data_IF_930996374963
#
_entry.id   IF_930996374963
#
_cell.length_a   1.000
_cell.length_b   1.000
_cell.length_c   1.000
_cell.angle_alpha   90.00
_cell.angle_beta   90.00
_cell.angle_gamma   90.00
#
_symmetry.space_group_name_H-M   'P 1'
#
loop_
_entity.id
_entity.type
_entity.pdbx_description
1 polymer ?
#
# COMPACT_ATOMS: atom_id res chain seq x y z
N UNK A 1 6.51 -6.68 9.19
CA UNK A 1 6.12 -8.05 10.23
C UNK A 1 5.40 -9.34 9.91
N UNK A 2 5.37 -9.82 9.10
CA UNK A 2 4.05 -10.46 7.97
C UNK A 2 4.30 -12.18 8.87
N UNK A 3 5.63 -12.71 9.18
CA UNK A 3 5.79 -13.66 10.07
C UNK A 3 5.11 -13.53 11.38
N UNK A 4 5.41 -12.44 12.39
CA UNK A 4 4.90 -11.93 13.93
C UNK A 4 3.57 -12.17 13.78
N UNK A 5 2.91 -11.76 12.47
CA UNK A 5 1.21 -11.62 12.34
C UNK A 5 0.68 -13.09 12.19
N UNK A 6 1.53 -13.77 11.17
CA UNK A 6 1.09 -15.31 10.50
C UNK A 6 0.56 -15.84 12.03
N UNK A 7 1.89 -15.71 12.74
CA UNK A 7 2.02 -16.15 14.21
C UNK A 7 0.77 -16.09 15.18
N UNK A 8 1.00 -15.30 15.29
CA UNK A 8 0.71 -14.38 16.83
C UNK A 8 0.24 -13.10 16.35
N UNK A 9 -0.77 -12.78 15.88
CA UNK A 9 -1.77 -11.71 15.81
C UNK A 9 -1.62 -10.44 16.68
N UNK A 10 -1.87 -11.12 17.74
CA UNK A 10 -2.37 -10.18 18.81
C UNK A 10 -0.73 -9.50 19.85
N UNK A 11 0.26 -10.38 19.43
CA UNK A 11 1.79 -10.47 19.88
C UNK A 11 2.02 -9.28 19.35
N UNK A 12 2.06 -9.51 17.64
CA UNK A 12 2.46 -8.40 17.09
C UNK A 12 2.01 -7.01 16.78
N UNK A 13 0.65 -7.02 16.96
CA UNK A 13 -0.32 -5.25 16.69
C UNK A 13 0.28 -5.00 18.45
N UNK A 14 0.34 -5.22 19.69
CA UNK A 14 0.78 -4.89 20.83
C UNK A 14 2.24 -4.03 20.42
N UNK A 15 3.26 -5.04 20.12
CA UNK A 15 4.25 -4.83 19.96
C UNK A 15 4.50 -3.41 19.19
N UNK A 16 3.84 -3.84 17.52
CA UNK A 16 3.91 -2.47 16.76
C UNK A 16 3.18 -1.30 17.85
N UNK A 17 2.17 -1.23 18.43
CA UNK A 17 1.31 -0.19 18.96
C UNK A 17 2.80 0.40 20.08
N UNK A 18 3.21 -0.55 20.85
CA UNK A 18 4.58 0.07 21.69
C UNK A 18 5.36 0.88 21.01
N UNK A 19 5.65 0.10 19.63
CA UNK A 19 6.60 1.12 18.95
C UNK A 19 6.22 2.32 19.03
N UNK A 20 4.97 2.73 18.53
CA UNK A 20 3.98 4.40 18.19
C UNK A 20 3.56 3.61 17.00
N UNK A 21 2.76 2.95 16.33
CA UNK A 21 2.61 2.98 14.90
C UNK A 21 1.17 3.20 15.46
N UNK A 22 0.38 3.77 14.52
CA UNK A 22 -1.13 4.20 14.49
C UNK A 22 -2.10 3.42 13.93
N UNK A 23 -1.92 2.71 12.63
CA UNK A 23 -2.50 2.46 11.63
C UNK A 23 -1.65 1.05 11.13
N UNK A 24 -2.70 -0.07 10.88
CA UNK A 24 -1.89 -0.88 10.30
C UNK A 24 -2.53 -1.23 8.59
N UNK A 25 -1.65 -1.79 7.45
CA UNK A 25 -2.55 -2.01 6.63
C UNK A 25 -1.98 -3.53 6.65
N UNK A 26 -3.29 -4.72 6.40
CA UNK A 26 -3.16 -6.04 6.95
C UNK A 26 -2.98 -6.73 5.18
N UNK A 27 -1.94 -7.68 5.17
CA UNK A 27 -1.40 -8.26 3.73
C UNK A 27 -1.84 -9.69 3.57
N UNK A 28 -2.83 -10.52 4.69
CA UNK A 28 -3.24 -11.82 4.61
C UNK A 28 -4.67 -11.71 4.72
N UNK A 29 -5.44 -11.74 3.41
CA UNK A 29 -6.65 -12.07 3.42
C UNK A 29 -7.34 -13.29 3.12
N UNK A 30 -7.78 -14.41 3.38
CA UNK A 30 -8.00 -15.38 2.74
C UNK A 30 -9.41 -16.05 3.20
N UNK A 31 -10.36 -16.71 2.32
CA UNK A 31 -11.65 -17.59 2.71
C UNK A 31 -12.16 -16.96 3.37
N UNK A 32 -12.40 -14.96 3.38
CA UNK A 32 -13.19 -14.16 3.92
C UNK A 32 -12.73 -13.73 5.46
N UNK A 33 -11.46 -14.02 5.79
CA UNK A 33 -10.71 -13.92 7.06
C UNK A 33 -9.60 -13.10 6.79
N UNK A 34 -9.34 -12.27 8.05
CA UNK A 34 -8.09 -11.30 7.76
C UNK A 34 -7.18 -12.40 9.05
N UNK A 35 -5.95 -13.16 8.79
CA UNK A 35 -5.16 -13.51 9.97
C UNK A 35 -5.88 -14.77 10.15
N UNK A 36 -7.02 -15.38 9.82
CA UNK A 36 -7.82 -16.55 10.47
C UNK A 36 -8.95 -15.91 11.14
N UNK A 37 -9.10 -14.69 11.44
CA UNK A 37 -9.88 -14.24 12.04
C UNK A 37 -11.15 -13.33 10.99
N UNK A 38 -12.38 -13.91 11.47
CA UNK A 38 -13.93 -13.10 10.84
C UNK A 38 -13.10 -11.37 10.88
N UNK A 39 -13.91 -10.58 9.73
CA UNK A 39 -13.06 -9.49 9.44
C UNK A 39 -13.76 -8.12 10.91
N UNK A 40 -14.79 -8.40 11.57
CA UNK A 40 -15.08 -7.91 12.53
C UNK A 40 -13.72 -7.70 13.72
N UNK A 41 -13.46 -9.19 13.69
CA UNK A 41 -12.67 -9.59 15.01
C UNK A 41 -11.18 -9.32 15.27
N UNK A 42 -11.17 -9.17 13.61
CA UNK A 42 -9.62 -8.78 13.24
C UNK A 42 -9.89 -6.94 13.70
N UNK A 43 -10.38 -6.23 13.27
CA UNK A 43 -10.50 -4.48 13.08
C UNK A 43 -11.14 -3.94 15.04
N UNK A 44 -11.43 -5.17 15.51
CA UNK A 44 -11.77 -5.14 16.87
C UNK A 44 -10.19 -5.38 17.21
N UNK A 45 -9.65 -6.24 17.21
CA UNK A 45 -8.25 -6.86 17.66
C UNK A 45 -7.16 -5.82 17.96
N UNK A 46 -7.48 -5.10 16.23
CA UNK A 46 -6.09 -3.76 16.07
C UNK A 46 -6.94 -3.07 16.79
N UNK A 47 -8.18 -2.33 17.00
CA UNK A 47 -8.30 -1.30 17.73
C UNK A 47 -8.28 -1.32 19.48
N UNK A 48 -8.27 -2.75 19.96
CA UNK A 48 -7.64 -3.10 21.24
C UNK A 48 -6.41 -2.58 21.86
N UNK A 49 -5.60 -2.38 20.69
CA UNK A 49 -4.91 -2.13 20.90
C UNK A 49 -3.90 -0.48 20.64
N UNK A 50 -4.83 0.28 20.55
CA UNK A 50 -5.13 1.72 20.24
C UNK A 50 -4.94 1.85 18.71
N UNK A 51 -4.94 1.17 17.87
CA UNK A 51 -4.59 1.41 16.20
C UNK A 51 -5.95 1.64 15.59
N UNK A 52 -5.90 1.43 14.49
CA UNK A 52 -7.31 1.55 13.13
C UNK A 52 -6.25 0.80 12.40
N UNK A 53 -7.18 -0.27 11.95
CA UNK A 53 -7.30 -1.32 10.63
C UNK A 53 -7.63 -0.37 9.38
N UNK A 54 -6.31 0.26 9.02
CA UNK A 54 -6.99 1.40 8.20
C UNK A 54 -7.03 0.91 6.55
N UNK A 55 -6.10 0.24 6.39
CA UNK A 55 -6.15 -0.66 4.67
C UNK A 55 -5.74 -2.02 4.70
N UNK A 56 -6.02 -2.99 3.49
CA UNK A 56 -6.02 -4.16 3.37
C UNK A 56 -5.04 -4.01 2.01
N UNK A 57 -3.92 -4.79 1.32
CA UNK A 57 -3.71 -5.38 0.32
C UNK A 57 -4.30 -6.75 0.47
N UNK A 58 -5.23 -7.21 -0.67
CA UNK A 58 -6.23 -7.95 -1.12
C UNK A 58 -6.15 -8.69 -2.15
N UNK A 59 -5.93 -9.68 -2.75
CA UNK A 59 -6.00 -10.23 -4.14
C UNK A 59 -7.62 -9.93 -4.76
N UNK A 60 -7.66 -9.18 -4.96
CA UNK A 60 -8.73 -8.50 -5.87
C UNK A 60 -9.21 -9.06 -6.72
N UNK A 61 -10.27 -9.59 -7.29
CA UNK A 61 -10.85 -9.95 -9.17
C UNK A 61 -12.19 -9.65 -9.49
N UNK A 62 -12.49 -9.80 -10.60
CA UNK A 62 -14.19 -9.63 -10.78
C UNK A 62 -15.02 -10.67 -10.51
N UNK A 63 -14.38 -11.68 -9.36
CA UNK A 63 -15.22 -12.66 -9.16
C UNK A 63 -15.61 -12.39 -7.38
N UNK A 64 -14.67 -12.16 -6.60
CA UNK A 64 -14.30 -11.61 -5.51
C UNK A 64 -14.33 -10.41 -5.14
N UNK A 65 -14.56 -9.56 -5.84
CA UNK A 65 -14.50 -7.98 -5.18
C UNK A 65 -15.59 -7.44 -4.41
N UNK A 66 -17.07 -7.57 -4.90
CA UNK A 66 -17.92 -7.36 -3.80
C UNK A 66 -17.53 -7.92 -2.32
N UNK A 67 -17.49 -9.21 -1.84
CA UNK A 67 -17.01 -9.91 -0.96
C UNK A 67 -15.90 -8.79 -0.28
N UNK A 68 -14.88 -8.99 -1.21
CA UNK A 68 -13.47 -8.27 -0.60
C UNK A 68 -13.98 -7.03 0.04
N UNK A 69 -14.76 -6.44 -0.61
CA UNK A 69 -15.35 -4.80 -0.03
C UNK A 69 -16.20 -4.88 1.51
N UNK A 70 -17.18 -5.52 1.12
CA UNK A 70 -18.00 -6.09 2.73
C UNK A 70 -17.05 -6.50 3.67
N UNK A 71 -15.63 -7.40 3.14
CA UNK A 71 -15.06 -7.85 4.70
C UNK A 71 -14.16 -6.66 4.96
N UNK A 72 -13.78 -5.63 4.18
CA UNK A 72 -12.58 -4.63 4.56
C UNK A 72 -13.51 -3.33 5.27
N UNK A 73 -14.97 -3.35 5.09
CA UNK A 73 -15.68 -2.70 5.31
C UNK A 73 -16.13 -3.06 7.05
N UNK A 74 -16.85 -4.14 6.91
CA UNK A 74 -16.96 -4.58 8.56
C UNK A 74 -15.51 -4.71 9.42
N UNK A 75 -14.14 -5.11 8.94
CA UNK A 75 -13.18 -4.68 9.12
C UNK A 75 -13.01 -2.99 10.15
N UNK A 76 -13.96 -2.59 9.48
CA UNK A 76 -13.92 -0.94 9.58
C UNK A 76 -12.66 -0.40 9.37
N UNK A 77 -11.92 -0.70 7.97
CA UNK A 77 -11.33 -0.10 7.21
C UNK A 77 -11.31 1.23 6.48
N UNK A 78 -10.40 1.88 5.55
CA UNK A 78 -11.29 2.87 4.85
C UNK A 78 -10.52 2.92 3.38
N UNK A 79 -9.67 2.11 3.05
CA UNK A 79 -8.83 1.76 2.13
C UNK A 79 -8.83 0.15 1.58
N UNK A 80 -9.09 -0.10 0.09
CA UNK A 80 -8.96 -1.41 -0.15
C UNK A 80 -8.17 -1.28 -0.83
N UNK A 81 -6.64 -2.12 -1.24
CA UNK A 81 -5.94 -1.85 -1.90
C UNK A 81 -5.62 -2.86 -2.41
N UNK A 82 -5.63 -3.08 -4.11
CA UNK A 82 -5.22 -4.08 -5.09
C UNK A 82 -3.80 -4.07 -4.87
N UNK A 83 -2.73 -5.04 -4.44
CA UNK A 83 -1.48 -5.17 -4.40
C UNK A 83 -0.96 -5.29 -5.86
N UNK A 84 -1.36 -6.24 -6.37
CA UNK A 84 -0.88 -6.68 -7.67
C UNK A 84 -1.85 -7.40 -8.69
N UNK A 85 -1.46 -6.96 -9.49
CA UNK A 85 -2.60 -7.14 -11.08
C UNK A 85 -2.48 -9.05 -11.71
N UNK A 86 -3.45 -9.85 -11.77
CA UNK A 86 -3.39 -10.75 -12.66
C UNK A 86 -2.20 -11.14 -13.84
N UNK A 87 -1.26 -12.14 -14.10
CA UNK A 87 -0.48 -12.01 -15.26
C UNK A 87 -1.13 -12.11 -16.27
N UNK A 88 -2.49 -12.18 -16.05
CA UNK A 88 -3.46 -12.25 -17.74
C UNK A 88 -3.40 -10.38 -18.00
N UNK A 89 -3.57 -9.56 -17.15
CA UNK A 89 -3.89 -7.85 -17.29
C UNK A 89 -2.46 -7.39 -17.26
N UNK A 90 -1.39 -8.04 -16.35
CA UNK A 90 -0.33 -7.30 -16.58
C UNK A 90 0.69 -7.30 -17.78
N UNK A 91 0.40 -8.82 -18.89
CA UNK A 91 1.39 -8.88 -19.64
C UNK A 91 0.99 -7.88 -21.26
N UNK A 92 -0.21 -6.98 -21.50
CA UNK A 92 -0.31 -6.43 -22.05
C UNK A 92 -0.72 -4.97 -21.76
N UNK A 93 -0.97 -4.17 -22.61
CA UNK A 93 -1.76 -2.58 -22.78
C UNK A 93 -2.99 -2.89 -22.40
N UNK A 94 -3.71 -3.57 -23.11
CA UNK A 94 -5.19 -3.91 -23.37
C UNK A 94 -5.62 -4.68 -22.12
N UNK A 95 -4.51 -5.04 -21.38
CA UNK A 95 -4.76 -6.16 -19.95
C UNK A 95 -5.09 -4.36 -18.98
N UNK A 96 -3.78 -3.57 -19.11
CA UNK A 96 -3.69 -2.42 -18.21
C UNK A 96 -5.08 -1.95 -18.22
N UNK A 97 -5.54 -1.47 -19.69
CA UNK A 97 -7.40 -0.71 -19.82
C UNK A 97 -8.31 -1.71 -19.15
N UNK A 98 -8.55 -2.92 -19.42
CA UNK A 98 -9.12 -3.72 -18.87
C UNK A 98 -9.04 -3.37 -17.22
N UNK A 99 -7.95 -3.53 -16.51
CA UNK A 99 -7.99 -3.29 -15.29
C UNK A 99 -8.54 -1.88 -14.86
N UNK A 100 -8.25 -0.72 -15.44
CA UNK A 100 -8.48 0.03 -15.24
C UNK A 100 -10.15 0.29 -15.07
N UNK A 101 -10.96 -0.32 -15.77
CA UNK A 101 -12.23 -0.53 -15.99
C UNK A 101 -12.69 -1.02 -14.43
N UNK A 102 -12.24 -2.54 -14.62
CA UNK A 102 -12.52 -2.91 -13.61
C UNK A 102 -12.12 -2.10 -12.13
N UNK A 103 -10.46 -1.31 -11.99
CA UNK A 103 -11.04 -0.36 -11.17
C UNK A 103 -11.81 0.79 -10.84
N UNK A 104 -12.47 1.21 -11.70
CA UNK A 104 -13.36 2.23 -11.86
C UNK A 104 -14.78 1.27 -11.07
N UNK A 105 -14.89 0.38 -11.63
CA UNK A 105 -16.04 -0.26 -11.17
C UNK A 105 -16.20 -0.77 -9.72
N UNK A 106 -15.12 -1.31 -9.78
CA UNK A 106 -14.82 -1.90 -7.78
C UNK A 106 -14.58 -0.43 -7.15
N UNK A 107 -13.99 0.89 -7.63
CA UNK A 107 -14.21 1.72 -6.44
C UNK A 107 -15.84 2.49 -6.68
N UNK A 108 -16.25 2.41 -7.50
CA UNK A 108 -18.01 2.44 -7.30
C UNK A 108 -18.35 1.70 -5.80
N UNK A 109 -18.04 0.81 -5.78
CA UNK A 109 -18.88 -0.39 -5.32
C UNK A 109 -17.95 -0.04 -3.68
N UNK A 110 -16.82 0.37 -3.53
CA UNK A 110 -16.21 1.01 -2.55
C UNK A 110 -16.88 1.96 -1.98
N UNK A 111 -16.63 2.75 -2.51
CA UNK A 111 -17.48 4.22 -2.61
C UNK A 111 -18.70 3.90 -1.87
N UNK A 112 -19.72 3.09 -2.10
CA UNK A 112 -20.92 2.64 -1.60
C UNK A 112 -21.00 2.10 0.02
N UNK A 113 -20.05 1.56 -0.32
CA UNK A 113 -19.18 1.28 1.67
C UNK A 113 -18.46 1.78 2.64
N UNK A 114 -18.84 3.25 1.80
CA UNK A 114 -17.88 3.85 2.52
C UNK A 114 -16.03 3.51 2.47
N UNK A 115 -15.59 3.04 1.59
CA UNK A 115 -14.47 2.41 1.28
C UNK A 115 -13.48 3.59 0.19
N UNK A 116 -12.52 3.41 -0.15
CA UNK A 116 -11.83 3.88 -0.95
C UNK A 116 -10.80 2.75 -1.74
N UNK A 117 -11.02 2.36 -2.78
CA UNK A 117 -10.44 1.64 -3.57
C UNK A 117 -9.09 1.85 -3.70
N UNK A 118 -8.09 1.36 -3.89
CA UNK A 118 -7.00 1.99 -4.73
C UNK A 118 -6.39 0.61 -5.35
N UNK A 119 -4.88 1.26 -6.07
CA UNK A 119 -3.68 0.16 -6.62
C UNK A 119 -2.17 0.42 -6.04
N UNK A 120 -1.43 -0.90 -5.43
CA UNK A 120 -0.11 -0.64 -5.34
C UNK A 120 0.45 -0.92 -6.70
N UNK A 121 1.25 -0.09 -6.56
CA UNK A 121 2.42 -0.40 -7.87
C UNK A 121 3.73 -1.11 -7.11
N UNK A 122 4.12 -2.04 -8.37
CA UNK A 122 5.81 -2.56 -8.36
C UNK A 122 6.68 -1.58 -9.07
N UNK A 123 7.62 -2.56 -9.74
CA UNK A 123 8.69 -1.91 -10.10
C UNK A 123 7.93 -2.05 -11.91
N UNK A 124 7.22 -3.13 -12.33
CA UNK A 124 6.72 -3.82 -13.43
C UNK A 124 5.72 -3.26 -14.34
N UNK A 125 5.05 -1.83 -13.28
CA UNK A 125 4.15 -1.30 -14.14
C UNK A 125 4.54 0.13 -14.44
N UNK A 126 6.06 0.49 -14.22
CA UNK A 126 7.00 1.61 -14.94
C UNK A 126 7.77 1.39 -16.14
N UNK A 127 7.91 -0.14 -16.45
CA UNK A 127 8.59 -0.68 -17.84
C UNK A 127 7.85 -0.83 -18.72
N UNK A 128 8.32 -0.12 -19.50
CA UNK A 128 7.42 0.23 -21.27
C UNK A 128 6.81 -1.27 -21.77
N UNK A 129 5.51 -0.95 -22.15
CA UNK A 129 4.78 -2.32 -23.05
C UNK A 129 5.05 -0.99 -24.63
N UNK A 130 5.23 -1.49 -25.96
CA UNK A 130 5.31 -1.14 -27.17
C UNK A 130 5.53 0.49 -26.91
N UNK A 131 6.69 0.83 -26.19
CA UNK A 131 6.47 1.70 -26.19
C UNK A 131 5.47 3.08 -25.40
N UNK A 132 4.71 2.73 -24.36
CA UNK A 132 3.62 3.05 -23.30
C UNK A 132 3.84 2.50 -21.98
N UNK A 133 4.07 3.04 -21.06
CA UNK A 133 4.05 2.77 -19.67
C UNK A 133 2.68 2.23 -19.10
N UNK A 134 2.74 1.31 -18.37
CA UNK A 134 1.62 0.85 -17.95
C UNK A 134 0.87 1.73 -17.02
N UNK A 135 1.29 2.19 -15.94
CA UNK A 135 0.78 2.90 -14.94
C UNK A 135 0.51 4.21 -15.24
N UNK A 136 0.88 5.05 -15.98
CA UNK A 136 0.49 6.17 -16.91
C UNK A 136 -1.01 5.64 -17.37
N UNK A 137 -0.99 4.69 -18.22
CA UNK A 137 -2.54 4.06 -18.72
C UNK A 137 -3.64 3.98 -17.32
N UNK A 138 -2.89 2.97 -16.30
CA UNK A 138 -3.74 3.40 -15.33
C UNK A 138 -4.46 4.84 -15.00
N UNK A 139 -3.34 5.33 -14.56
CA UNK A 139 -4.24 6.75 -14.24
C UNK A 139 -4.57 7.52 -15.07
N UNK A 140 -4.53 7.35 -16.27
CA UNK A 140 -5.34 8.47 -16.94
C UNK A 140 -6.86 7.81 -17.61
N UNK A 141 -6.97 6.57 -17.16
CA UNK A 141 -8.21 6.12 -17.70
C UNK A 141 -8.99 5.54 -16.32
N UNK A 142 -8.18 5.76 -15.24
CA UNK A 142 -9.05 6.04 -13.83
C UNK A 142 -10.33 6.97 -13.14
N UNK A 143 -11.27 6.81 -13.23
CA UNK A 143 -11.69 8.08 -12.40
C UNK A 143 -11.27 8.58 -10.62
N UNK A 144 -10.25 9.72 -10.92
CA UNK A 144 -9.65 9.94 -9.69
C UNK A 144 -10.89 10.02 -8.06
N UNK A 145 -12.39 10.18 -8.79
CA UNK A 145 -13.25 10.12 -7.21
C UNK A 145 -13.55 8.87 -7.01
N UNK A 146 -12.79 7.91 -8.03
CA UNK A 146 -13.32 6.46 -7.46
C UNK A 146 -12.10 5.45 -6.85
N UNK A 147 -11.04 5.96 -7.76
CA UNK A 147 -9.56 5.08 -7.33
C UNK A 147 -8.82 6.08 -6.94
N UNK A 148 -7.50 5.65 -6.36
CA UNK A 148 -6.20 6.32 -5.36
C UNK A 148 -5.19 5.28 -5.76
N UNK A 149 -4.11 6.05 -5.83
CA UNK A 149 -2.97 4.76 -6.01
C UNK A 149 -2.40 4.59 -4.50
N UNK A 150 -1.74 3.75 -3.72
CA UNK A 150 -0.82 3.43 -3.08
C UNK A 150 0.39 3.21 -4.24
N UNK A 151 0.98 4.86 -3.99
CA UNK A 151 2.56 4.82 -4.20
C UNK A 151 3.58 4.23 -3.41
N UNK A 152 4.44 2.85 -3.94
CA UNK A 152 5.57 2.23 -3.15
C UNK A 152 6.48 2.84 -3.46
N UNK A 153 7.41 3.71 -2.59
CA UNK A 153 8.53 5.08 -3.42
C UNK A 153 9.68 4.21 -3.58
N UNK A 154 9.69 2.57 -3.01
CA UNK A 154 11.27 2.11 -3.21
C UNK A 154 10.92 1.30 -5.05
N UNK A 155 9.80 1.18 -5.09
CA UNK A 155 9.43 0.87 -6.66
C UNK A 155 9.45 1.06 -7.58
N UNK A 156 9.01 2.45 -7.26
CA UNK A 156 9.52 3.40 -8.41
C UNK A 156 10.89 3.96 -8.98
N UNK A 157 11.60 4.00 -7.80
CA UNK A 157 12.40 4.82 -7.94
C UNK A 157 13.54 2.97 -8.40
N UNK A 158 13.19 2.17 -7.92
CA UNK A 158 13.50 0.64 -8.73
C UNK A 158 13.50 0.71 -10.22
N UNK A 159 12.44 0.88 -10.67
CA UNK A 159 12.01 1.76 -12.34
C UNK A 159 12.87 2.52 -12.88
N UNK A 160 13.58 3.24 -11.62
CA UNK A 160 14.55 4.69 -12.34
C UNK A 160 13.51 6.13 -12.87
N UNK A 161 12.04 6.15 -12.09
CA UNK A 161 10.90 6.96 -12.36
C UNK A 161 11.43 7.61 -10.95
N UNK A 162 11.04 8.88 -11.50
CA UNK A 162 10.55 9.83 -10.14
C UNK A 162 9.48 10.54 -9.40
N UNK A 163 8.92 9.81 -8.46
CA UNK A 163 7.86 10.14 -7.34
C UNK A 163 7.78 11.73 -7.19
N UNK A 164 8.92 12.41 -7.39
CA UNK A 164 7.96 13.88 -7.39
C UNK A 164 7.40 14.03 -9.14
N UNK A 165 7.97 13.89 -9.43
CA UNK A 165 7.27 14.15 -11.12
C UNK A 165 5.98 13.67 -11.19
N UNK A 166 6.05 12.63 -10.85
CA UNK A 166 4.47 11.90 -10.74
C UNK A 166 3.16 12.45 -9.83
N UNK A 167 3.52 13.14 -9.03
CA UNK A 167 2.98 14.00 -7.73
C UNK A 167 2.42 14.99 -8.72
N UNK A 168 3.52 15.62 -9.44
CA UNK A 168 3.73 17.13 -9.74
C UNK A 168 2.14 17.02 -11.22
N UNK A 169 2.60 15.67 -12.21
CA UNK A 169 1.75 15.45 -13.27
C UNK A 169 -0.08 14.96 -12.67
N UNK A 170 0.17 14.13 -11.32
CA UNK A 170 -1.05 13.70 -11.38
C UNK A 170 -1.41 14.25 -10.06
N UNK A 171 -1.78 15.12 -9.55
CA UNK A 171 -2.21 16.18 -8.30
C UNK A 171 -3.13 15.37 -7.73
N UNK A 172 -3.07 14.98 -6.68
CA UNK A 172 -4.43 14.52 -5.99
C UNK A 172 -4.52 12.82 -5.74
N UNK A 173 -3.61 12.36 -6.78
CA UNK A 173 -3.90 11.06 -6.83
C UNK A 173 -3.15 9.82 -6.05
N UNK A 174 -2.30 10.32 -5.43
CA UNK A 174 -1.18 9.08 -4.70
C UNK A 174 -1.35 9.26 -3.06
N UNK A 175 -3.45 9.13 -2.73
CA UNK A 175 -3.40 9.53 -0.82
C UNK A 175 -2.90 8.21 -0.31
N UNK A 176 -2.06 7.08 -0.28
CA UNK A 176 -1.67 6.21 0.33
C UNK A 176 -0.01 6.30 -0.14
N UNK A 177 0.56 5.87 0.60
CA UNK A 177 2.36 5.62 0.34
C UNK A 177 2.31 4.54 0.55
N UNK A 178 3.37 3.48 0.53
CA UNK A 178 4.37 3.14 0.89
C UNK A 178 5.90 3.54 0.87
N UNK A 179 6.21 3.77 2.39
CA UNK A 179 7.52 4.33 2.62
C UNK A 179 8.53 3.31 3.15
N UNK A 180 9.39 2.37 1.61
CA UNK A 180 10.36 1.36 1.40
C UNK A 180 11.25 2.12 1.34
N UNK A 181 12.16 1.14 1.83
CA UNK A 181 13.74 1.69 1.34
C UNK A 181 14.37 1.02 0.47
N UNK A 182 15.50 1.14 0.20
CA UNK A 182 16.54 0.57 -1.29
C UNK A 182 17.91 0.62 -1.00
N UNK A 183 18.29 -0.46 -1.10
CA UNK A 183 19.88 -0.59 -0.98
C UNK A 183 20.44 0.08 -2.52
N UNK A 184 21.35 0.02 -3.07
CA UNK A 184 22.28 0.56 -3.77
C UNK A 184 22.00 -0.62 -5.34
N UNK A 185 22.00 -1.81 -4.34
CA UNK A 185 21.43 -3.05 -5.34
C UNK A 185 20.09 -3.22 -5.38
N UNK A 186 19.28 -1.94 -4.96
CA UNK A 186 17.90 -2.15 -5.07
C UNK A 186 17.24 -3.35 -4.36
N UNK A 187 17.52 -3.52 -2.90
CA UNK A 187 17.14 -4.76 -2.30
C UNK A 187 16.83 -4.14 -0.99
N UNK A 188 15.64 -4.50 -0.51
CA UNK A 188 14.84 -3.99 0.58
C UNK A 188 15.57 -3.72 1.80
N UNK A 189 15.57 -2.26 2.38
CA UNK A 189 17.16 -1.65 3.25
C UNK A 189 15.54 -1.03 4.45
N UNK A 190 15.83 -0.67 5.88
CA UNK A 190 15.20 -0.59 6.76
C UNK A 190 15.19 1.33 6.40
N UNK A 191 13.98 1.52 6.74
CA UNK A 191 14.01 3.01 6.45
C UNK A 191 15.31 3.68 6.94
N UNK A 192 15.72 4.84 6.04
CA UNK A 192 16.76 5.36 6.52
C UNK A 192 18.79 4.89 6.40
N UNK A 193 18.41 3.24 5.75
CA UNK A 193 19.70 2.92 6.05
C UNK A 193 19.64 2.67 4.18
N UNK A 194 18.92 3.28 3.44
CA UNK A 194 19.05 2.56 1.96
C UNK A 194 19.12 4.65 1.54
N UNK A 195 19.03 4.15 -0.02
CA UNK A 195 19.46 4.82 -1.20
C UNK A 195 18.62 6.02 -1.18
N UNK A 196 16.89 6.12 -0.56
CA UNK A 196 16.48 6.82 -1.09
C UNK A 196 16.08 8.47 -0.02
N UNK A 197 16.22 9.82 -0.78
CA UNK A 197 16.09 10.81 -0.01
C UNK A 197 14.25 11.44 0.39
N UNK A 198 13.75 11.08 1.49
CA UNK A 198 12.68 10.70 1.76
C UNK A 198 12.51 12.69 1.67
N UNK A 199 13.01 13.14 2.38
CA UNK A 199 12.91 14.93 2.45
C UNK A 199 12.28 15.68 1.15
N UNK A 200 12.52 15.41 -0.06
CA UNK A 200 11.77 16.51 -0.84
C UNK A 200 10.74 15.81 -1.34
N UNK A 201 10.31 14.48 -1.38
CA UNK A 201 9.50 13.79 -1.25
C UNK A 201 8.42 13.78 -0.31
N UNK A 202 8.37 13.90 0.60
CA UNK A 202 7.77 14.43 1.85
C UNK A 202 7.22 15.57 1.61
N UNK A 203 8.13 16.54 0.96
CA UNK A 203 7.52 18.29 0.91
C UNK A 203 6.60 17.97 -0.56
N UNK A 204 6.45 17.23 -1.35
CA UNK A 204 5.59 16.87 -2.08
C UNK A 204 3.82 16.56 -1.66
N UNK A 205 4.09 16.27 -0.27
CA UNK A 205 2.90 15.69 0.17
C UNK A 205 1.66 15.76 -0.49
N UNK A 206 1.07 16.98 0.11
CA UNK A 206 0.18 18.00 -0.06
C UNK A 206 -0.43 18.27 -1.73
N UNK A 207 0.97 18.07 -2.77
CA UNK A 207 0.83 17.45 -4.19
C UNK A 207 -0.03 16.59 -4.51
N UNK A 208 0.80 15.62 -4.31
CA UNK A 208 0.27 13.83 -3.93
C UNK A 208 -1.08 13.98 -3.55
N UNK A 209 -1.39 14.32 -2.92
CA UNK A 209 -2.58 14.34 -1.97
C UNK A 209 -2.76 13.38 -0.71
N UNK A 210 -1.14 12.90 -0.23
CA UNK A 210 -1.00 11.96 0.91
C UNK A 210 -2.00 12.32 2.04
N UNK A 211 -2.42 11.07 2.66
CA UNK A 211 -3.23 11.19 3.85
C UNK A 211 -3.09 10.20 4.57
N UNK A 212 -2.13 9.26 4.66
CA UNK A 212 -0.87 8.00 4.78
C UNK A 212 -0.32 7.49 4.25
N UNK A 213 0.95 6.54 5.21
CA UNK A 213 1.49 5.98 4.60
C UNK A 213 1.86 4.91 5.67
N UNK A 214 2.25 3.51 5.35
CA UNK A 214 2.86 2.41 5.96
C UNK A 214 4.32 2.59 5.91
N UNK A 215 4.93 2.03 6.38
CA UNK A 215 6.15 1.28 6.64
C UNK A 215 5.79 -0.37 6.21
N UNK A 216 6.69 -0.52 4.95
CA UNK A 216 6.56 -1.82 4.48
C UNK A 216 8.23 -1.86 4.09
N UNK A 217 8.66 -3.10 4.10
CA UNK A 217 9.66 -3.88 4.42
C UNK A 217 9.94 -5.85 3.89
N UNK A 218 9.89 -5.92 2.65
CA UNK A 218 9.26 -7.47 2.08
C UNK A 218 10.56 -8.07 2.82
N UNK A 219 11.59 -8.20 2.97
CA UNK A 219 12.63 -8.85 3.46
C UNK A 219 13.95 -7.94 4.89
N UNK A 220 13.79 -8.20 5.59
CA UNK A 220 14.56 -8.20 6.38
C UNK A 220 15.79 -8.51 7.22
N UNK A 221 17.01 -7.97 6.46
CA UNK A 221 18.20 -8.58 5.77
C UNK A 221 19.16 -8.22 6.76
N UNK A 222 19.31 -7.24 7.82
CA UNK A 222 20.46 -6.36 8.89
C UNK A 222 19.85 -6.61 10.12
N UNK A 223 18.39 -6.55 10.50
CA UNK A 223 17.71 -5.95 11.65
C UNK A 223 16.19 -7.55 11.52
N UNK A 224 16.32 -8.35 12.72
CA UNK A 224 15.00 -8.56 12.74
C UNK A 224 13.65 -7.86 12.82
N UNK A 225 12.53 -8.31 11.70
CA UNK A 225 11.27 -7.79 11.38
C UNK A 225 11.06 -6.28 12.64
N UNK A 226 11.01 -6.65 13.79
CA UNK A 226 10.44 -5.73 15.11
C UNK A 226 12.05 -5.16 14.96
N UNK A 227 13.07 -5.04 15.05
CA UNK A 227 13.80 -4.28 14.88
C UNK A 227 13.65 -2.81 14.03
N UNK A 228 13.85 -4.06 12.65
CA UNK A 228 14.00 -2.73 11.73
C UNK A 228 12.39 -1.63 11.70
N UNK A 229 11.38 -1.90 12.37
CA UNK A 229 10.30 -1.34 12.17
C UNK A 229 10.57 0.57 13.37
N UNK A 230 11.12 -0.23 14.37
CA UNK A 230 11.54 0.45 15.58
C UNK A 230 12.34 1.76 14.63
N UNK A 231 13.48 0.99 14.23
CA UNK A 231 14.74 1.63 13.49
C UNK A 231 13.63 2.61 12.75
N UNK A 232 13.37 2.24 12.10
CA UNK A 232 12.49 3.35 10.85
C UNK A 232 11.22 4.51 11.24
N UNK A 233 10.73 3.78 12.37
CA UNK A 233 10.27 4.93 13.51
C UNK A 233 11.03 6.07 13.73
N UNK A 234 12.12 5.72 14.49
CA UNK A 234 13.02 6.28 15.21
C UNK A 234 13.22 7.50 13.81
N UNK A 235 13.78 7.00 12.78
CA UNK A 235 14.25 7.74 11.49
C UNK A 235 13.47 8.78 11.39
N UNK A 236 12.14 8.50 10.90
CA UNK A 236 10.98 8.78 10.60
C UNK A 236 10.70 10.10 11.73
N UNK A 237 10.33 9.74 12.85
CA UNK A 237 10.41 10.57 14.05
C UNK A 237 11.39 11.86 14.00
N UNK A 238 12.49 11.40 13.77
CA UNK A 238 14.00 12.12 14.18
C UNK A 238 14.46 12.97 13.26
N UNK A 239 14.30 12.19 12.27
CA UNK A 239 15.52 13.07 10.45
C UNK A 239 13.99 13.55 9.82
N UNK A 240 12.80 13.30 9.53
CA UNK A 240 11.58 13.72 8.48
C UNK A 240 10.76 14.36 9.08
N UNK A 241 10.36 14.35 10.48
CA UNK A 241 9.43 14.68 11.14
C UNK A 241 10.26 16.72 11.64
N UNK A 242 11.24 16.87 11.52
CA UNK A 242 12.33 17.84 11.77
C UNK A 242 12.70 18.79 10.84
#
# INVERSE_FOLDING_TARGET
IRDAMGNDPASALAAAAEIGYNWVEAADHRDGKFYGMQPTEFGKLVNKNGMVALSSHSGINPDNYERMIDDAASAGMKYLMLPSLPGEWSSSIDGYQRAADFFNKAGERSRKAGLRFGFHNHQVEFLEINGRVPYDILLSLTDPKLVTFELDLAWITAAGKDPITYFRNHPGRFEVWHMKDLTPEKQDATLGEGIIDFKPILAEARTAGMKYWFLEQDHCRTHTPMESIRISRDYYLNKLLK
#
